data_IF_941608127771
#
_entry.id   IF_941608127771
#
_cell.length_a   1.000
_cell.length_b   1.000
_cell.length_c   1.000
_cell.angle_alpha   90.00
_cell.angle_beta   90.00
_cell.angle_gamma   90.00
#
_symmetry.space_group_name_H-M   'P 1'
#
loop_
_entity.id
_entity.type
_entity.pdbx_description
1 polymer ?
#
# COMPACT_ATOMS: atom_id res chain seq x y z
N UNK A 1 -28.74 -22.73 -24.46
CA UNK A 1 -28.14 -23.76 -23.25
C UNK A 1 -27.07 -23.67 -22.67
N UNK A 2 -26.33 -24.03 -23.62
CA UNK A 2 -24.62 -24.18 -23.33
C UNK A 2 -23.85 -23.24 -22.97
N UNK A 3 -24.17 -22.31 -24.22
CA UNK A 3 -23.59 -21.02 -24.57
C UNK A 3 -24.19 -19.75 -24.03
N UNK A 4 -25.21 -20.17 -23.55
CA UNK A 4 -25.82 -19.33 -22.75
C UNK A 4 -25.36 -18.90 -21.10
N UNK A 5 -25.05 -20.36 -21.04
CA UNK A 5 -24.39 -20.91 -19.50
C UNK A 5 -23.03 -20.27 -19.54
N UNK A 6 -21.81 -20.60 -20.68
CA UNK A 6 -20.65 -20.15 -20.74
C UNK A 6 -20.50 -18.71 -20.33
N UNK A 7 -21.59 -17.61 -21.38
CA UNK A 7 -21.43 -16.02 -21.25
C UNK A 7 -21.30 -15.70 -19.76
N UNK A 8 -22.16 -16.06 -19.07
CA UNK A 8 -22.78 -16.26 -17.59
C UNK A 8 -21.90 -17.10 -16.09
N UNK A 9 -21.26 -17.62 -17.20
CA UNK A 9 -19.77 -18.11 -16.41
C UNK A 9 -18.73 -16.78 -16.46
N UNK A 10 -18.10 -16.40 -17.80
CA UNK A 10 -17.49 -15.54 -18.35
C UNK A 10 -17.63 -14.41 -18.20
N UNK A 11 -18.99 -13.97 -17.62
CA UNK A 11 -19.37 -12.52 -16.75
C UNK A 11 -19.30 -12.89 -15.33
N UNK A 12 -19.02 -13.93 -14.66
CA UNK A 12 -19.42 -14.00 -13.48
C UNK A 12 -17.81 -13.63 -13.11
N UNK A 13 -16.69 -14.74 -14.05
CA UNK A 13 -15.78 -14.44 -13.94
C UNK A 13 -14.99 -13.05 -13.69
N UNK A 14 -14.80 -12.32 -14.42
CA UNK A 14 -14.99 -10.59 -14.94
C UNK A 14 -15.66 -9.91 -14.03
N UNK A 15 -16.90 -10.51 -12.98
CA UNK A 15 -16.85 -9.78 -11.86
C UNK A 15 -16.24 -10.73 -9.88
N UNK A 16 -15.42 -11.46 -10.57
CA UNK A 16 -14.35 -11.44 -9.14
C UNK A 16 -13.69 -10.39 -8.97
N UNK A 17 -13.98 -9.36 -7.79
CA UNK A 17 -12.91 -8.76 -7.05
C UNK A 17 -11.61 -9.15 -7.11
N UNK A 18 -10.72 -8.52 -8.20
CA UNK A 18 -9.12 -9.00 -8.38
C UNK A 18 -9.07 -8.87 -6.84
N UNK A 19 -8.28 -9.50 -6.21
CA UNK A 19 -7.93 -9.40 -4.83
C UNK A 19 -6.63 -8.59 -5.01
N UNK A 20 -6.73 -7.62 -4.57
CA UNK A 20 -5.65 -6.60 -4.56
C UNK A 20 -4.84 -7.10 -3.69
N UNK A 21 -3.31 -6.93 -4.18
CA UNK A 21 -1.92 -7.24 -3.76
C UNK A 21 -2.18 -6.54 -2.08
N UNK A 22 -1.89 -7.10 -0.82
CA UNK A 22 -1.96 -7.04 0.13
C UNK A 22 -0.84 -5.61 0.39
N UNK A 23 0.53 -5.87 -0.53
CA UNK A 23 1.78 -5.14 -0.77
C UNK A 23 1.21 -3.77 -1.30
N UNK A 24 1.04 -3.86 -2.46
CA UNK A 24 0.38 -2.67 -3.55
C UNK A 24 -0.07 -2.24 -2.37
N UNK A 25 -1.53 -2.56 -1.75
CA UNK A 25 -1.91 -1.95 -0.47
C UNK A 25 -1.20 -1.09 0.32
N UNK A 26 -0.14 -1.67 1.06
CA UNK A 26 0.33 -1.37 1.88
C UNK A 26 1.56 -0.03 1.47
N UNK A 27 2.21 -0.42 0.04
CA UNK A 27 2.93 0.75 -0.45
C UNK A 27 2.06 1.74 -0.82
N UNK A 28 0.82 1.67 -1.56
CA UNK A 28 0.08 3.12 -1.70
C UNK A 28 -0.25 3.81 -0.49
N UNK A 29 -0.56 3.16 1.15
CA UNK A 29 -0.47 3.95 2.55
C UNK A 29 0.80 5.11 2.49
N UNK A 30 2.14 3.88 2.17
CA UNK A 30 2.83 4.83 2.79
C UNK A 30 3.49 5.59 1.54
N UNK A 31 3.15 5.52 0.39
CA UNK A 31 3.06 6.94 -0.61
C UNK A 31 2.58 8.14 -0.14
N UNK A 32 1.34 7.61 0.31
CA UNK A 32 0.45 8.68 0.65
C UNK A 32 0.71 9.13 1.71
N UNK A 33 1.36 8.47 3.09
CA UNK A 33 1.50 9.20 4.59
C UNK A 33 3.14 9.88 4.07
N UNK A 34 3.92 9.62 3.09
CA UNK A 34 4.93 10.32 2.59
C UNK A 34 4.68 11.39 2.37
N UNK A 35 3.59 11.50 1.09
CA UNK A 35 3.65 12.94 0.86
C UNK A 35 2.93 13.61 1.62
N UNK A 36 2.18 13.35 2.68
CA UNK A 36 1.77 14.46 3.22
C UNK A 36 2.53 14.90 4.49
N UNK A 37 3.53 14.39 4.45
CA UNK A 37 4.82 14.73 5.32
C UNK A 37 5.48 15.92 4.19
N UNK A 38 5.49 15.79 2.78
CA UNK A 38 6.43 16.39 2.07
C UNK A 38 5.42 17.56 1.98
N UNK A 39 4.17 17.81 2.12
CA UNK A 39 3.00 18.89 2.37
C UNK A 39 3.10 19.68 3.13
N UNK A 40 4.06 18.79 4.17
CA UNK A 40 4.32 19.94 5.47
C UNK A 40 3.33 19.61 6.58
N UNK A 41 2.33 18.58 6.20
CA UNK A 41 1.68 17.83 7.67
C UNK A 41 2.63 17.30 8.78
N UNK A 42 2.84 17.89 9.75
CA UNK A 42 3.62 17.44 10.91
C UNK A 42 2.19 17.40 12.00
N UNK A 43 1.38 16.43 11.38
CA UNK A 43 0.38 15.69 12.46
C UNK A 43 1.17 14.73 12.94
N UNK A 44 1.35 14.76 14.27
CA UNK A 44 1.63 13.35 15.45
C UNK A 44 1.62 12.00 15.17
N UNK A 45 0.02 12.21 15.01
CA UNK A 45 -0.60 10.61 14.58
C UNK A 45 -0.17 10.13 13.16
N UNK A 46 0.15 11.31 11.91
CA UNK A 46 0.43 10.83 10.61
C UNK A 46 2.19 10.43 11.16
N UNK A 47 2.97 10.83 11.55
CA UNK A 47 4.29 10.79 11.22
C UNK A 47 4.17 9.75 12.45
N UNK A 48 3.70 9.21 13.06
CA UNK A 48 3.56 8.20 13.80
C UNK A 48 3.24 6.65 13.02
N UNK A 49 2.18 6.95 12.67
CA UNK A 49 1.45 5.89 11.41
C UNK A 49 2.94 5.36 9.90
N UNK A 50 2.85 6.62 9.94
CA UNK A 50 4.34 6.42 8.88
C UNK A 50 5.67 5.62 9.23
N UNK A 51 6.13 6.25 10.87
CA UNK A 51 6.52 5.14 11.30
C UNK A 51 6.77 3.80 11.47
N UNK A 52 5.68 3.32 11.80
CA UNK A 52 5.04 2.14 11.54
C UNK A 52 5.21 1.75 10.76
N UNK A 53 4.77 2.05 9.56
CA UNK A 53 4.62 1.50 8.50
C UNK A 53 5.85 1.72 7.62
N UNK A 54 6.68 2.46 7.97
CA UNK A 54 8.34 2.16 7.48
C UNK A 54 8.75 0.94 7.95
N UNK A 55 8.60 0.63 9.20
CA UNK A 55 9.07 -1.00 9.58
C UNK A 55 8.30 -1.83 8.98
N UNK A 56 7.09 -1.72 9.02
CA UNK A 56 6.58 -2.90 7.78
C UNK A 56 6.53 -2.89 6.23
N UNK A 57 7.01 -2.14 5.46
CA UNK A 57 7.72 -2.00 4.53
C UNK A 57 9.32 -2.74 4.41
N UNK A 58 9.85 -2.16 5.64
CA UNK A 58 11.35 -2.90 5.70
C UNK A 58 11.12 -4.56 5.60
N UNK A 59 10.64 -4.72 6.81
CA UNK A 59 9.97 -5.96 7.42
C UNK A 59 9.89 -6.84 5.71
N UNK A 60 8.74 -6.68 5.15
CA UNK A 60 8.55 -7.05 3.98
C UNK A 60 9.42 -6.51 2.85
N UNK A 61 10.76 -6.08 2.81
CA UNK A 61 11.99 -5.92 1.95
C UNK A 61 11.37 -5.28 0.47
N UNK A 62 10.21 -4.23 0.70
CA UNK A 62 9.30 -3.09 -0.15
C UNK A 62 10.32 -2.19 -0.16
N UNK A 63 11.10 -1.69 0.83
CA UNK A 63 11.90 -0.93 0.54
C UNK A 63 13.58 -1.40 1.53
N UNK A 64 14.25 -0.31 0.58
CA UNK A 64 15.73 -0.67 0.80
C UNK A 64 16.31 0.01 2.33
N UNK A 65 17.60 -0.49 2.93
CA UNK A 65 18.29 -0.10 4.17
C UNK A 65 18.37 1.89 3.78
N UNK A 66 18.66 1.93 2.75
CA UNK A 66 19.31 3.32 2.74
C UNK A 66 17.99 4.66 2.48
N UNK A 67 16.72 4.23 2.14
CA UNK A 67 15.47 4.56 2.10
C UNK A 67 15.02 4.31 3.46
N UNK A 68 14.94 3.59 4.38
CA UNK A 68 14.72 3.46 5.46
C UNK A 68 15.23 3.80 6.70
N UNK A 69 16.70 4.30 6.71
CA UNK A 69 17.25 5.27 7.46
C UNK A 69 17.10 6.38 6.97
N UNK A 70 16.92 6.78 5.86
CA UNK A 70 16.31 8.50 5.22
C UNK A 70 15.29 8.74 6.42
N UNK A 71 14.12 7.92 6.11
CA UNK A 71 12.59 8.41 6.10
C UNK A 71 12.94 8.30 8.04
N UNK A 72 13.31 7.16 8.50
CA UNK A 72 13.20 7.34 10.15
C UNK A 72 14.13 8.35 10.46
N UNK A 73 15.54 8.93 9.94
CA UNK A 73 16.12 9.80 10.32
C UNK A 73 15.23 11.56 10.38
N UNK A 74 14.70 11.41 9.27
CA UNK A 74 13.34 12.64 9.33
C UNK A 74 12.25 12.82 10.27
N UNK A 75 12.09 11.57 10.71
CA UNK A 75 10.88 11.35 11.64
C UNK A 75 11.36 11.24 12.76
N UNK A 76 12.64 11.39 13.14
CA UNK A 76 13.01 11.83 14.39
C UNK A 76 13.14 13.00 15.17
#
# INVERSE_FOLDING_TARGET
MFKEILAITHLQYNFHDKLTDPLETLRAEYDKLKGEIELGNDNPSIINQLKSLTVDMYSNRLIDDKEFKEIITRLL
#
